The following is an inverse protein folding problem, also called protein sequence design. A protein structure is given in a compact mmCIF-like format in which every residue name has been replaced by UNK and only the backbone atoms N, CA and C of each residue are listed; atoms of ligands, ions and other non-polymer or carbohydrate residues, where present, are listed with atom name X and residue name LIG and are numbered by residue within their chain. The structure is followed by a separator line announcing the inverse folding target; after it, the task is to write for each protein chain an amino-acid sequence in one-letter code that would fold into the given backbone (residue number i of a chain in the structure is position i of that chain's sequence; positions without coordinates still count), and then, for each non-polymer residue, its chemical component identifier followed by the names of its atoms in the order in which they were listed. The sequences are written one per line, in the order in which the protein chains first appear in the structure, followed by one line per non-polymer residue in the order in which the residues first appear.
data_IF_492573529096
#
_entry.id   IF_492573529096
#
_cell.length_a   1.000
_cell.length_b   1.000
_cell.length_c   1.000
_cell.angle_alpha   90.00
_cell.angle_beta   90.00
_cell.angle_gamma   90.00
#
_symmetry.space_group_name_H-M   'P 1'
#
loop_
_entity.id
_entity.type
_entity.pdbx_description
1 polymer ?
#
# COMPACT_ATOMS: atom_id res chain seq x y z
N UNK A 1 -29.74 -16.01 8.30
CA UNK A 1 -30.85 -16.63 7.49
C UNK A 1 -30.30 -15.90 5.71
N UNK A 2 -29.33 -15.31 5.44
CA UNK A 2 -29.22 -15.11 3.92
C UNK A 2 -28.19 -15.78 3.45
N UNK A 3 -27.61 -16.66 4.14
CA UNK A 3 -26.57 -17.67 3.37
C UNK A 3 -27.57 -19.19 3.13
N UNK A 4 -28.90 -19.28 4.13
CA UNK A 4 -29.98 -19.88 3.49
C UNK A 4 -30.82 -19.51 2.46
N UNK A 5 -31.63 -18.66 2.40
CA UNK A 5 -31.53 -17.68 1.02
C UNK A 5 -30.76 -18.01 -0.30
N UNK A 6 -29.45 -17.91 -0.13
CA UNK A 6 -28.75 -18.04 -0.97
C UNK A 6 -28.96 -18.94 -1.52
N UNK A 7 -28.43 -20.49 -0.20
CA UNK A 7 -28.62 -21.68 -1.28
C UNK A 7 -29.96 -22.23 -1.71
N UNK A 8 -31.19 -21.59 -1.26
CA UNK A 8 -32.42 -22.18 -1.66
C UNK A 8 -32.35 -21.30 -3.14
N UNK A 9 -32.02 -20.14 -3.48
CA UNK A 9 -32.02 -19.70 -4.80
C UNK A 9 -30.58 -20.35 -5.93
N UNK A 10 -29.89 -20.27 -5.42
CA UNK A 10 -28.83 -21.01 -6.35
C UNK A 10 -29.29 -22.67 -6.54
N UNK A 11 -30.19 -23.62 -5.53
CA UNK A 11 -31.16 -24.81 -5.72
C UNK A 11 -32.04 -24.45 -7.05
N UNK A 12 -32.69 -23.25 -7.22
CA UNK A 12 -33.70 -22.99 -7.92
C UNK A 12 -33.23 -22.84 -8.96
N UNK A 13 -31.81 -22.04 -9.25
CA UNK A 13 -31.08 -22.06 -10.59
C UNK A 13 -30.74 -22.80 -11.16
N UNK A 14 -30.28 -23.97 -10.32
CA UNK A 14 -29.45 -24.97 -11.03
C UNK A 14 -30.98 -26.16 -11.56
N UNK A 15 -31.84 -26.25 -10.90
CA UNK A 15 -32.97 -27.11 -11.29
C UNK A 15 -33.45 -26.43 -12.45
N UNK A 16 -33.60 -24.71 -12.57
CA UNK A 16 -33.91 -24.03 -13.89
C UNK A 16 -32.82 -24.76 -14.97
N UNK A 17 -31.84 -24.73 -14.81
CA UNK A 17 -30.99 -24.52 -15.35
C UNK A 17 -30.81 -26.33 -16.19
N UNK A 18 -30.85 -27.31 -15.10
CA UNK A 18 -31.77 -28.60 -15.87
C UNK A 18 -32.61 -29.03 -16.61
N UNK A 19 -33.62 -28.37 -16.25
CA UNK A 19 -34.79 -28.08 -17.04
C UNK A 19 -34.58 -27.93 -17.95
N UNK A 20 -33.95 -26.37 -18.10
CA UNK A 20 -34.08 -25.79 -19.66
C UNK A 20 -32.79 -26.88 -20.53
N UNK A 21 -31.87 -27.85 -19.64
CA UNK A 21 -31.16 -28.19 -20.69
C UNK A 21 -32.02 -29.47 -21.47
N UNK A 22 -32.52 -30.33 -19.99
CA UNK A 22 -33.25 -31.19 -20.52
C UNK A 22 -34.34 -30.79 -21.55
N UNK A 23 -34.85 -29.99 -21.77
CA UNK A 23 -36.03 -29.32 -23.09
C UNK A 23 -35.05 -28.77 -24.25
N UNK A 24 -33.91 -28.79 -24.16
CA UNK A 24 -33.37 -28.60 -25.47
C UNK A 24 -32.00 -29.56 -25.64
N UNK A 25 -32.14 -30.59 -25.47
CA UNK A 25 -31.38 -31.67 -25.89
C UNK A 25 -30.94 -32.02 -27.29
N UNK A 26 -31.93 -31.32 -28.25
CA UNK A 26 -31.50 -31.30 -29.57
C UNK A 26 -31.44 -29.82 -30.14
N UNK A 27 -30.73 -29.25 -31.06
CA UNK A 27 -29.84 -30.56 -31.63
C UNK A 27 -28.64 -31.07 -30.63
N UNK A 28 -27.95 -32.05 -30.98
CA UNK A 28 -26.77 -32.99 -30.12
C UNK A 28 -25.65 -32.71 -31.20
N UNK A 29 -25.25 -31.80 -30.65
CA UNK A 29 -23.94 -31.71 -31.33
C UNK A 29 -22.08 -32.40 -30.88
N UNK A 30 -21.45 -32.74 -31.94
CA UNK A 30 -19.99 -33.23 -31.45
C UNK A 30 -18.99 -31.94 -31.28
N UNK A 31 -18.02 -31.95 -30.37
CA UNK A 31 -17.07 -30.72 -30.65
C UNK A 31 -15.61 -31.51 -30.86
N UNK A 32 -14.67 -30.73 -31.75
CA UNK A 32 -13.52 -31.10 -31.92
C UNK A 32 -13.02 -30.56 -30.83
N UNK A 33 -12.63 -31.43 -29.75
CA UNK A 33 -11.61 -30.42 -29.25
C UNK A 33 -10.41 -31.00 -29.47
N UNK A 34 -9.77 -31.94 -30.27
CA UNK A 34 -8.29 -31.95 -30.79
C UNK A 34 -8.51 -32.52 -32.25
N UNK A 35 -7.28 -32.53 -33.12
CA UNK A 35 -7.45 -33.02 -34.91
C UNK A 35 -8.12 -34.49 -34.40
N UNK A 36 -7.88 -35.08 -33.24
CA UNK A 36 -7.88 -36.51 -33.61
C UNK A 36 -9.37 -36.88 -32.78
N UNK A 37 -9.66 -36.08 -31.85
CA UNK A 37 -10.39 -36.29 -30.85
C UNK A 37 -11.54 -35.61 -30.89
N UNK A 38 -12.82 -36.41 -30.89
CA UNK A 38 -14.74 -35.62 -30.82
C UNK A 38 -15.41 -36.33 -29.13
N UNK A 39 -15.76 -34.87 -28.62
CA UNK A 39 -16.56 -34.89 -27.55
C UNK A 39 -17.89 -36.23 -28.04
N UNK A 40 -18.54 -37.20 -27.15
CA UNK A 40 -19.82 -37.72 -27.58
C UNK A 40 -21.10 -36.32 -27.55
N UNK A 41 -21.99 -37.06 -28.32
CA UNK A 41 -23.32 -35.89 -28.62
C UNK A 41 -23.60 -35.35 -27.66
N UNK A 42 -23.53 -34.19 -27.35
CA UNK A 42 -23.71 -33.17 -26.07
C UNK A 42 -24.99 -32.53 -26.57
N UNK A 43 -26.23 -32.83 -25.89
CA UNK A 43 -27.18 -30.74 -26.16
C UNK A 43 -26.16 -29.30 -26.33
N UNK A 44 -26.50 -28.70 -27.71
CA UNK A 44 -25.76 -27.83 -27.55
C UNK A 44 -26.06 -26.45 -26.85
N UNK A 45 -27.28 -26.62 -26.09
CA UNK A 45 -27.54 -25.65 -25.33
C UNK A 45 -26.43 -25.44 -23.83
N UNK A 46 -25.20 -26.85 -23.79
CA UNK A 46 -24.67 -27.41 -22.42
C UNK A 46 -23.28 -27.16 -23.10
N UNK A 47 -23.04 -26.84 -24.27
CA UNK A 47 -22.07 -26.57 -24.56
C UNK A 47 -21.79 -24.75 -24.77
N UNK A 48 -22.81 -24.15 -24.74
CA UNK A 48 -22.93 -22.88 -24.87
C UNK A 48 -22.80 -22.33 -23.36
N UNK A 49 -23.31 -22.75 -22.61
CA UNK A 49 -23.76 -22.80 -21.20
C UNK A 49 -21.81 -22.92 -20.64
N UNK A 50 -21.64 -24.00 -20.91
CA UNK A 50 -19.97 -24.33 -20.55
C UNK A 50 -19.01 -23.61 -20.99
N UNK A 51 -18.90 -22.92 -21.97
CA UNK A 51 -18.02 -21.83 -22.60
C UNK A 51 -18.26 -20.79 -22.56
N UNK A 52 -19.59 -20.12 -21.74
CA UNK A 52 -19.28 -19.05 -21.11
C UNK A 52 -18.98 -19.32 -19.70
N UNK A 53 -19.26 -20.20 -18.87
CA UNK A 53 -18.74 -20.08 -17.35
C UNK A 53 -17.10 -20.34 -17.66
N UNK A 54 -16.62 -21.05 -18.67
CA UNK A 54 -15.03 -21.52 -19.01
C UNK A 54 -14.73 -19.36 -19.38
N UNK A 55 -15.15 -19.05 -20.01
CA UNK A 55 -14.90 -17.47 -20.73
C UNK A 55 -15.09 -16.78 -19.10
N UNK A 56 -15.94 -16.97 -18.27
CA UNK A 56 -16.08 -16.49 -17.25
C UNK A 56 -14.74 -16.48 -16.10
N UNK A 57 -14.47 -17.92 -16.21
CA UNK A 57 -13.10 -18.48 -15.25
C UNK A 57 -11.92 -17.56 -15.91
N UNK A 58 -12.52 -17.77 -17.14
CA UNK A 58 -10.73 -17.14 -17.41
C UNK A 58 -10.80 -15.22 -16.98
N UNK A 59 -11.94 -14.91 -17.17
CA UNK A 59 -11.57 -13.46 -16.55
C UNK A 59 -11.64 -13.29 -15.14
N UNK A 60 -12.08 -14.38 -14.30
CA UNK A 60 -11.18 -14.14 -12.74
C UNK A 60 -9.86 -14.81 -12.97
N UNK A 61 -9.44 -15.44 -13.64
CA UNK A 61 -7.72 -15.64 -13.37
C UNK A 61 -6.90 -14.35 -13.86
N UNK A 62 -7.26 -13.59 -14.73
CA UNK A 62 -7.06 -12.60 -14.56
C UNK A 62 -7.22 -11.39 -14.12
N UNK A 63 -8.34 -11.39 -13.32
CA UNK A 63 -8.58 -10.77 -12.56
C UNK A 63 -7.57 -10.66 -11.14
N UNK A 64 -7.13 -11.61 -10.45
CA UNK A 64 -6.07 -12.33 -9.61
C UNK A 64 -4.99 -11.92 -10.24
N UNK A 65 -4.89 -11.79 -11.15
CA UNK A 65 -3.04 -11.45 -11.68
C UNK A 65 -3.00 -9.83 -11.32
N UNK A 66 -3.92 -9.31 -12.30
CA UNK A 66 -3.44 -8.21 -11.49
C UNK A 66 -3.98 -7.38 -10.14
N UNK A 67 -4.45 -8.34 -9.00
CA UNK A 67 -4.55 -8.01 -7.84
C UNK A 67 -3.55 -8.38 -7.11
N UNK A 68 -2.60 -9.11 -7.36
CA UNK A 68 -1.51 -9.88 -7.32
C UNK A 68 -0.66 -8.73 -7.63
N UNK A 69 -0.48 -7.91 -8.27
CA UNK A 69 0.29 -6.67 -8.87
C UNK A 69 0.21 -5.98 -8.28
N UNK A 70 -1.28 -5.16 -8.03
CA UNK A 70 -1.59 -3.92 -7.42
C UNK A 70 -1.32 -4.01 -5.84
N UNK A 71 -1.57 -5.87 -5.02
CA UNK A 71 -1.09 -6.25 -3.59
C UNK A 71 0.73 -5.74 -3.39
N UNK A 72 1.36 -6.07 -4.42
CA UNK A 72 3.16 -6.05 -4.86
C UNK A 72 2.84 -4.53 -4.73
N UNK A 73 2.87 -3.44 -5.27
CA UNK A 73 2.86 -2.38 -5.59
C UNK A 73 2.56 -1.34 -4.22
N UNK A 74 1.50 -2.14 -3.71
CA UNK A 74 0.63 -1.29 -2.17
C UNK A 74 1.95 -2.18 -1.30
N UNK A 75 2.74 -3.12 -0.87
CA UNK A 75 3.27 -3.28 0.02
C UNK A 75 4.72 -2.42 -0.40
N UNK A 76 5.10 -2.35 -1.73
CA UNK A 76 5.99 -1.67 -2.00
C UNK A 76 6.38 0.43 -1.27
N UNK A 77 5.14 0.96 -1.92
CA UNK A 77 4.74 2.01 -1.15
C UNK A 77 4.48 2.12 0.35
N UNK A 78 3.88 0.70 1.00
CA UNK A 78 4.23 0.84 2.37
C UNK A 78 5.81 0.61 2.82
N UNK A 79 6.86 0.25 2.43
CA UNK A 79 7.99 -0.09 2.84
C UNK A 79 8.41 1.54 2.29
N UNK A 80 8.29 2.40 1.31
CA UNK A 80 8.50 3.34 1.29
C UNK A 80 8.32 4.53 2.21
N UNK A 81 6.92 4.47 2.61
CA UNK A 81 6.07 5.49 3.63
C UNK A 81 7.22 5.16 4.74
N UNK A 82 7.53 3.59 5.31
CA UNK A 82 7.92 3.92 6.63
C UNK A 82 9.18 3.88 6.75
N UNK A 83 10.17 4.04 5.40
CA UNK A 83 11.40 4.45 5.12
C UNK A 83 11.60 5.98 5.56
N UNK A 84 10.28 6.84 4.83
CA UNK A 84 10.57 8.19 4.64
C UNK A 84 10.22 8.48 6.10
N UNK A 85 9.18 8.09 6.88
CA UNK A 85 8.98 8.22 8.50
C UNK A 85 10.25 7.98 9.01
N UNK A 86 11.04 7.15 9.20
CA UNK A 86 12.22 6.45 9.50
C UNK A 86 13.16 8.09 9.39
N UNK A 87 13.53 8.56 8.32
CA UNK A 87 13.91 9.76 7.74
C UNK A 87 13.79 11.31 8.56
N UNK A 88 12.19 11.17 8.44
CA UNK A 88 12.15 12.46 9.17
C UNK A 88 11.98 12.08 10.38
N UNK A 89 12.13 11.34 11.16
CA UNK A 89 12.27 11.09 12.64
C UNK A 89 13.79 10.82 12.91
N UNK A 90 14.89 10.84 12.07
CA UNK A 90 15.55 10.86 12.69
C UNK A 90 16.57 12.02 12.28
N UNK A 91 16.22 12.61 11.36
CA UNK A 91 16.37 14.46 10.63
C UNK A 91 15.63 15.11 12.29
N UNK A 92 14.54 14.59 12.21
CA UNK A 92 13.84 15.51 13.64
C UNK A 92 15.06 15.79 14.79
N UNK A 93 15.19 14.18 15.18
CA UNK A 93 16.20 13.96 16.38
C UNK A 93 17.20 14.93 16.37
N UNK A 94 18.15 14.82 15.14
CA UNK A 94 19.31 15.31 14.55
C UNK A 94 19.16 16.91 14.69
N UNK A 95 18.13 17.51 14.30
CA UNK A 95 17.72 19.01 14.28
C UNK A 95 17.21 19.27 15.77
N UNK A 96 16.78 18.77 16.55
CA UNK A 96 16.98 19.11 18.31
C UNK A 96 17.92 19.22 18.75
N UNK A 97 19.20 18.07 18.66
CA UNK A 97 20.44 18.04 18.99
C UNK A 97 21.08 19.10 18.36
N UNK A 98 20.82 19.47 17.25
CA UNK A 98 22.08 20.73 16.40
C UNK A 98 21.41 22.46 17.97
N UNK A 99 19.97 22.33 18.09
CA UNK A 99 19.70 23.22 18.81
C UNK A 99 19.69 23.36 19.88
N UNK A 100 20.36 21.96 20.58
CA UNK A 100 20.33 22.22 21.98
C UNK A 100 21.96 22.68 21.74
N UNK A 101 22.93 21.99 20.87
CA UNK A 101 23.87 22.74 20.86
C UNK A 101 24.36 24.12 20.60
N UNK A 102 23.60 24.51 19.59
CA UNK A 102 23.30 26.40 19.55
C UNK A 102 22.88 27.05 20.77
N UNK A 103 22.12 26.38 21.35
CA UNK A 103 21.85 27.23 22.63
C UNK A 103 22.76 26.91 23.45
N UNK A 104 23.72 25.93 23.62
CA UNK A 104 25.15 25.85 24.51
C UNK A 104 25.93 27.15 24.06
N UNK A 105 26.27 26.91 23.32
CA UNK A 105 26.91 27.98 22.04
C UNK A 105 27.06 29.66 22.52
N UNK A 106 25.57 29.46 22.42
CA UNK A 106 25.06 31.18 22.41
C UNK A 106 25.35 31.38 23.78
N UNK A 107 24.74 30.38 24.91
CA UNK A 107 24.98 30.68 26.46
C UNK A 107 26.43 31.15 27.00
N UNK A 108 27.76 30.39 26.23
CA UNK A 108 28.78 30.53 26.16
C UNK A 108 29.76 31.74 25.61
N UNK A 109 28.99 32.61 24.56
CA UNK A 109 29.01 33.03 24.01
C UNK A 109 28.84 34.83 24.87
N UNK A 110 27.83 34.34 25.51
CA UNK A 110 27.09 35.90 26.73
C UNK A 110 28.12 35.58 27.69
N UNK A 111 28.50 34.42 27.90
CA UNK A 111 29.21 34.43 29.32
C UNK A 111 30.72 34.99 29.45
N UNK A 112 31.33 34.69 27.77
CA UNK A 112 32.62 35.15 27.66
C UNK A 112 32.67 36.79 27.37
N UNK A 113 31.41 37.32 26.57
CA UNK A 113 31.26 38.78 26.55
C UNK A 113 31.04 39.36 27.52
N UNK A 114 30.02 38.86 28.58
CA UNK A 114 30.08 39.31 29.91
C UNK A 114 31.61 39.25 30.66
N UNK A 115 32.11 38.50 30.86
CA UNK A 115 33.61 38.81 31.39
C UNK A 115 34.43 39.63 30.86
N UNK A 116 34.52 39.87 29.45
CA UNK A 116 35.60 40.78 28.39
C UNK A 116 35.21 41.91 29.19
N UNK A 117 33.55 42.42 29.18
CA UNK A 117 33.03 43.70 29.41
C UNK A 117 33.31 43.88 30.81
N UNK A 118 33.81 42.97 32.02
CA UNK A 118 34.02 43.19 33.24
C UNK A 118 35.58 43.78 33.31
N UNK A 119 36.07 42.91 32.71
CA UNK A 119 38.04 43.16 32.62
C UNK A 119 38.12 44.39 32.09
N UNK A 120 37.14 44.54 30.78
CA UNK A 120 37.69 45.95 29.97
C UNK A 120 37.38 47.34 31.26
N UNK A 121 36.33 47.17 31.92
CA UNK A 121 35.89 48.27 33.04
C UNK A 121 37.17 48.14 33.99
N UNK A 122 37.39 46.89 34.28
CA UNK A 122 38.57 47.22 35.61
C UNK A 122 39.97 47.86 35.26
N UNK A 123 39.90 47.41 33.97
CA UNK A 123 41.49 47.97 33.18
C UNK A 123 40.95 49.57 32.80
N UNK A 124 39.82 49.93 32.45
CA UNK A 124 39.62 51.57 32.47
C UNK A 124 39.54 52.26 33.67
N UNK A 125 39.15 51.39 35.25
CA UNK A 125 38.95 52.23 35.93
C UNK A 125 40.81 52.35 36.54
N UNK A 126 41.22 51.49 36.47
CA UNK A 126 42.88 51.09 36.57
C UNK A 126 43.69 52.70 36.22
N UNK A 127 43.53 52.71 34.70
CA UNK A 127 43.62 53.82 34.06
C UNK A 127 43.09 55.09 34.29
N UNK A 128 42.47 55.22 34.74
CA UNK A 128 42.17 56.29 35.54
C UNK A 128 42.32 57.08 37.04
N UNK A 129 42.43 55.57 37.77
CA UNK A 129 43.28 56.18 38.62
C UNK A 129 44.82 56.46 38.99
N UNK A 130 45.62 55.84 37.76
CA UNK A 130 46.78 56.38 37.38
C UNK A 130 47.00 57.96 36.62
N UNK A 131 45.89 58.05 35.84
CA UNK A 131 45.91 59.20 35.53
C UNK A 131 45.77 60.44 36.06
N UNK A 132 45.57 60.48 37.51
CA UNK A 132 44.84 61.86 38.18
C UNK A 132 46.40 61.89 39.00
N UNK A 133 47.62 62.08 37.98
CA UNK A 133 48.59 63.09 39.12
C UNK A 133 49.65 64.43 38.22
#
# INVERSE_FOLDING_TARGET
MLNKIKLILWLIILLAVAYFVSMNTQPSISVNLLPTYKTPEIPLALVIIISVILGAVLILIFTITDWISFKIEKLKLKKEISSLEKSIKKCNEEKEKLNEEIKKYQKEIEDLKAKQNVTVKEITEEVKEDGSL
#
